data_IF_286306374523
#
_entry.id   IF_286306374523
#
_cell.length_a   1.000
_cell.length_b   1.000
_cell.length_c   1.000
_cell.angle_alpha   90.00
_cell.angle_beta   90.00
_cell.angle_gamma   90.00
#
_symmetry.space_group_name_H-M   'P 1'
#
loop_
_entity.id
_entity.type
_entity.pdbx_description
1 polymer ?
#
# COMPACT_ATOMS: atom_id res chain seq x y z
N UNK A 1 -8.58 -11.21 2.51
CA UNK A 1 -8.54 -10.93 1.02
C UNK A 1 -7.47 -12.01 0.69
N UNK A 2 -7.68 -12.60 -0.76
CA UNK A 2 -6.73 -13.68 -1.80
C UNK A 2 -6.18 -12.03 -2.45
N UNK A 3 -5.62 -11.83 -3.01
CA UNK A 3 -4.95 -10.92 -4.55
C UNK A 3 -6.17 -10.73 -5.30
N UNK A 4 -6.38 -12.05 -5.68
CA UNK A 4 -7.28 -12.08 -6.60
C UNK A 4 -8.99 -11.22 -6.08
N UNK A 5 -9.29 -11.10 -5.24
CA UNK A 5 -10.36 -10.47 -4.65
C UNK A 5 -10.50 -9.19 -4.39
N UNK A 6 -9.33 -8.83 -4.25
CA UNK A 6 -8.67 -7.42 -4.29
C UNK A 6 -8.75 -6.75 -5.70
N UNK A 7 -8.46 -7.59 -6.69
CA UNK A 7 -8.18 -7.51 -7.90
C UNK A 7 -9.72 -6.81 -8.36
N UNK A 8 -10.28 -8.02 -8.01
CA UNK A 8 -12.21 -7.73 -8.67
C UNK A 8 -12.87 -6.61 -8.39
N UNK A 9 -12.50 -6.45 -6.36
CA UNK A 9 -13.30 -5.14 -5.73
C UNK A 9 -12.46 -4.07 -6.34
N UNK A 10 -11.19 -3.87 -6.53
CA UNK A 10 -10.74 -2.95 -7.44
C UNK A 10 -11.59 -2.50 -8.76
N UNK A 11 -11.36 -3.14 -9.45
CA UNK A 11 -12.24 -3.20 -10.71
C UNK A 11 -13.61 -3.01 -10.85
N UNK A 12 -14.20 -3.21 -9.87
CA UNK A 12 -15.86 -2.76 -9.47
C UNK A 12 -15.36 -1.37 -9.15
N UNK A 13 -14.83 -1.10 -8.30
CA UNK A 13 -15.03 0.40 -7.04
C UNK A 13 -14.37 1.27 -8.61
N UNK A 14 -13.31 1.35 -9.69
CA UNK A 14 -12.75 1.87 -10.16
C UNK A 14 -13.97 2.80 -11.64
N UNK A 15 -14.75 1.63 -11.63
CA UNK A 15 -15.72 2.32 -12.22
C UNK A 15 -17.04 3.28 -11.87
N UNK A 16 -16.64 3.38 -10.55
CA UNK A 16 -17.85 4.17 -9.90
C UNK A 16 -16.80 6.15 -9.66
N UNK A 17 -15.41 5.88 -10.64
CA UNK A 17 -14.90 6.88 -10.51
C UNK A 17 -15.54 7.99 -11.81
N UNK A 18 -15.30 9.19 -11.30
CA UNK A 18 -15.45 10.39 -12.19
C UNK A 18 -14.31 9.89 -13.43
N UNK A 19 -14.61 10.73 -14.74
CA UNK A 19 -13.61 9.84 -15.66
C UNK A 19 -12.08 10.74 -15.42
N UNK A 20 -12.12 11.90 -14.48
CA UNK A 20 -10.33 12.83 -14.33
C UNK A 20 -9.93 11.59 -13.45
N UNK A 21 -10.57 11.47 -12.02
CA UNK A 21 -10.38 10.99 -11.29
C UNK A 21 -9.90 8.95 -11.52
N UNK A 22 -10.63 9.03 -12.11
CA UNK A 22 -10.12 7.57 -12.98
C UNK A 22 -9.33 7.10 -13.92
N UNK A 23 -8.81 7.98 -14.92
CA UNK A 23 -7.11 8.49 -15.69
C UNK A 23 -6.07 9.04 -14.19
N UNK A 24 -6.62 9.70 -13.30
CA UNK A 24 -5.60 9.68 -12.50
C UNK A 24 -5.30 8.68 -11.51
N UNK A 25 -6.60 7.74 -11.61
CA UNK A 25 -6.23 6.26 -10.73
C UNK A 25 -5.22 5.25 -12.04
N UNK A 26 -5.46 5.06 -12.83
CA UNK A 26 -5.38 4.43 -13.69
C UNK A 26 -3.49 4.70 -14.09
N UNK A 27 -2.95 5.90 -13.72
CA UNK A 27 -1.72 5.73 -13.99
C UNK A 27 -1.09 5.70 -12.89
N UNK A 28 -1.68 5.96 -11.67
CA UNK A 28 -1.00 5.77 -10.52
C UNK A 28 -1.06 3.69 -9.79
N UNK A 29 -2.23 3.16 -10.85
CA UNK A 29 -1.94 1.44 -10.56
C UNK A 29 -0.86 0.96 -11.67
N UNK A 30 -0.50 1.75 -12.86
CA UNK A 30 -0.13 1.36 -13.50
C UNK A 30 1.46 1.22 -12.91
N UNK A 31 1.78 2.67 -12.37
CA UNK A 31 3.15 3.63 -11.95
C UNK A 31 3.80 2.08 -10.81
N UNK A 32 2.76 1.55 -9.81
CA UNK A 32 2.75 0.90 -8.36
C UNK A 32 2.58 -0.80 -9.02
N UNK A 33 2.16 -1.11 -9.76
CA UNK A 33 2.20 -2.55 -10.13
C UNK A 33 3.38 -2.40 -10.49
N UNK A 34 4.53 -1.59 -11.92
CA UNK A 34 5.40 -1.82 -12.60
C UNK A 34 6.49 -1.71 -11.88
N UNK A 35 6.47 -0.67 -10.57
CA UNK A 35 7.68 -0.79 -9.43
C UNK A 35 7.58 -1.40 -8.41
N UNK A 36 6.59 -1.73 -7.98
CA UNK A 36 6.32 -3.02 -6.67
C UNK A 36 6.45 -4.05 -7.05
N UNK A 37 7.41 -4.75 -8.35
CA UNK A 37 7.53 -6.38 -8.62
C UNK A 37 8.43 -6.77 -7.46
N UNK A 38 9.19 -6.13 -6.60
CA UNK A 38 9.76 -6.98 -6.19
C UNK A 38 9.00 -6.81 -4.23
N UNK A 39 8.09 -6.40 -4.87
CA UNK A 39 7.12 -6.42 -2.99
C UNK A 39 6.37 -7.22 -3.13
N UNK A 40 5.29 -7.68 -2.25
CA UNK A 40 4.33 -8.44 -1.86
C UNK A 40 3.01 -7.70 -2.79
N UNK A 41 2.75 -9.18 -3.98
CA UNK A 41 1.55 -8.51 -4.58
C UNK A 41 0.00 -8.33 -3.82
N UNK A 42 -0.31 -9.09 -3.01
CA UNK A 42 -1.44 -8.77 -1.86
C UNK A 42 -1.03 -7.21 -1.19
N UNK A 43 -0.04 -7.45 -0.56
CA UNK A 43 0.06 -5.86 0.00
C UNK A 43 -0.45 -4.74 -1.21
N UNK A 44 0.25 -4.67 -2.37
CA UNK A 44 0.20 -3.22 -3.40
C UNK A 44 -1.26 -3.65 -3.56
N UNK A 45 -1.76 -4.48 -4.07
CA UNK A 45 -3.46 -4.92 -3.77
C UNK A 45 -4.40 -3.87 -3.18
N UNK A 46 -4.02 -4.74 -2.09
CA UNK A 46 -4.82 -4.23 -0.89
C UNK A 46 -4.50 -2.71 -0.63
N UNK A 47 -3.20 -1.81 -1.03
CA UNK A 47 -2.98 -0.48 -1.16
C UNK A 47 -3.63 0.03 -2.12
N UNK A 48 -3.89 -0.48 -3.19
CA UNK A 48 -4.32 0.23 -4.32
C UNK A 48 -6.08 0.43 -3.92
N UNK A 49 -6.40 -0.70 -3.51
CA UNK A 49 -8.10 -0.38 -2.90
C UNK A 49 -8.23 -0.02 -1.72
N UNK A 50 -7.06 0.67 -1.02
CA UNK A 50 -7.16 1.84 -0.01
C UNK A 50 -7.38 3.21 -0.64
N UNK A 51 -6.47 3.15 -1.64
CA UNK A 51 -6.55 4.72 -2.34
C UNK A 51 -7.55 4.67 -3.32
N UNK A 52 -7.91 3.86 -3.58
CA UNK A 52 -9.53 4.18 -4.43
C UNK A 52 -10.64 4.18 -3.71
N UNK A 53 -10.63 3.82 -2.57
CA UNK A 53 -11.42 3.98 -1.83
C UNK A 53 -11.95 5.31 -1.11
N UNK A 54 -10.38 5.66 -0.90
CA UNK A 54 -10.00 7.56 -0.25
C UNK A 54 -10.64 8.36 -1.17
N UNK A 55 -10.16 8.38 -3.05
CA UNK A 55 -10.47 8.90 -4.36
C UNK A 55 -12.07 8.86 -3.99
N UNK A 56 -12.94 7.56 -3.80
CA UNK A 56 -14.38 7.46 -4.20
C UNK A 56 -14.66 8.46 -3.29
N UNK A 57 -14.52 8.66 -1.23
CA UNK A 57 -14.94 9.47 -0.28
C UNK A 57 -14.97 10.56 -0.75
N UNK A 58 -13.38 11.03 -0.88
CA UNK A 58 -13.18 12.82 -1.39
C UNK A 58 -13.93 13.25 -2.98
N UNK A 59 -14.41 12.30 -3.55
CA UNK A 59 -15.08 12.55 -5.05
C UNK A 59 -16.85 12.45 -4.45
N UNK A 60 -16.67 11.71 -3.34
CA UNK A 60 -18.44 12.09 -3.26
C UNK A 60 -18.68 13.04 -2.09
N UNK A 61 -17.53 13.83 -1.40
CA UNK A 61 -17.09 15.50 -1.02
C UNK A 61 -17.22 15.72 -1.96
N UNK A 62 -16.88 16.18 -3.51
CA UNK A 62 -16.76 17.34 -4.07
C UNK A 62 -15.49 17.13 -4.49
N UNK A 63 -14.51 16.33 -3.77
CA UNK A 63 -13.12 17.23 -4.13
C UNK A 63 -12.12 16.20 -4.91
N UNK A 64 -11.43 16.37 -6.12
CA UNK A 64 -10.86 15.95 -6.63
C UNK A 64 -9.72 14.83 -6.49
N UNK A 65 -9.34 14.10 -7.23
CA UNK A 65 -8.10 13.11 -6.58
C UNK A 65 -6.93 13.96 -6.39
N UNK A 66 -6.48 15.06 -7.63
CA UNK A 66 -5.45 15.64 -7.77
C UNK A 66 -5.46 16.38 -6.83
N UNK A 67 -6.75 17.04 -6.26
CA UNK A 67 -6.38 18.68 -4.91
C UNK A 67 -6.41 17.28 -3.62
N UNK A 68 -7.10 16.25 -3.92
CA UNK A 68 -7.20 15.82 -2.23
C UNK A 68 -5.44 14.97 -1.93
N UNK A 69 -5.21 14.48 -3.30
CA UNK A 69 -3.12 13.79 -2.26
C UNK A 69 -2.73 15.06 -2.84
N UNK A 70 -2.73 16.48 -3.90
CA UNK A 70 -2.11 17.75 -3.85
C UNK A 70 -0.82 17.00 -4.83
N UNK A 71 -0.62 16.12 -5.31
CA UNK A 71 0.52 15.52 -6.35
C UNK A 71 0.18 15.12 -7.33
N UNK A 72 1.35 14.57 -8.25
CA UNK A 72 1.07 13.31 -9.61
C UNK A 72 0.95 11.88 -8.92
N UNK A 73 -0.22 11.41 -9.77
CA UNK A 73 0.05 10.26 -9.64
C UNK A 73 1.20 8.88 -9.15
N UNK A 74 2.20 9.64 -9.76
CA UNK A 74 3.74 9.06 -10.07
C UNK A 74 4.61 9.29 -8.56
N UNK A 75 4.56 10.39 -8.03
CA UNK A 75 4.89 11.28 -7.06
C UNK A 75 4.59 10.35 -5.75
N UNK A 76 2.92 10.59 -5.94
CA UNK A 76 2.08 9.51 -4.70
C UNK A 76 2.72 8.28 -4.71
N UNK A 77 2.57 7.27 -5.70
CA UNK A 77 3.27 6.27 -5.87
C UNK A 77 4.31 5.93 -5.60
N UNK A 78 5.37 6.74 -5.74
CA UNK A 78 6.70 6.59 -5.26
C UNK A 78 6.70 6.84 -3.94
N UNK A 79 5.92 7.94 -2.99
CA UNK A 79 6.02 7.89 -1.64
C UNK A 79 5.54 6.91 -1.16
N UNK A 80 4.33 5.96 -1.74
CA UNK A 80 3.69 4.70 -1.33
C UNK A 80 4.77 3.59 -1.67
N UNK A 81 5.35 3.52 -2.38
CA UNK A 81 6.42 2.10 -2.81
C UNK A 81 7.14 2.35 -1.67
N UNK A 82 7.76 3.12 -1.42
CA UNK A 82 9.09 3.21 -0.07
C UNK A 82 8.03 2.94 1.21
N UNK A 83 6.85 3.09 1.42
CA UNK A 83 6.92 3.02 2.34
C UNK A 83 6.43 1.50 3.21
N UNK A 84 5.75 1.09 1.46
CA UNK A 84 5.45 -0.21 1.54
C UNK A 84 6.19 -1.28 2.22
N UNK A 85 5.72 -1.85 3.40
CA UNK A 85 6.89 -2.93 4.03
C UNK A 85 7.32 -4.12 2.87
N UNK A 86 8.84 -4.41 3.57
CA UNK A 86 9.24 -5.34 2.77
C UNK A 86 9.07 -6.55 3.58
N UNK A 87 8.22 -7.37 3.22
CA UNK A 87 8.45 -8.56 4.34
C UNK A 87 8.99 -9.30 4.60
N UNK A 88 10.26 -9.39 3.61
CA UNK A 88 11.69 -9.49 4.25
C UNK A 88 12.28 -9.33 5.57
N UNK A 89 12.20 -7.73 5.37
CA UNK A 89 12.78 -6.86 6.61
C UNK A 89 11.25 -6.94 7.71
N UNK A 90 10.16 -6.95 7.76
CA UNK A 90 9.28 -7.14 8.79
C UNK A 90 9.38 -8.37 9.33
N UNK A 91 9.78 -9.24 8.73
CA UNK A 91 9.64 -11.02 8.83
C UNK A 91 11.17 -10.92 10.14
N UNK A 92 11.99 -10.44 9.12
CA UNK A 92 13.68 -9.91 9.76
C UNK A 92 13.12 -9.65 11.35
N UNK A 93 12.68 -8.42 11.06
CA UNK A 93 12.69 -7.54 12.35
C UNK A 93 11.84 -8.39 13.21
N UNK A 94 11.09 -9.57 13.47
CA UNK A 94 10.26 -10.10 14.42
C UNK A 94 10.87 -11.08 14.81
N UNK A 95 12.20 -11.53 13.99
CA UNK A 95 12.72 -12.93 14.23
C UNK A 95 14.16 -11.88 15.13
N UNK A 96 14.87 -11.13 14.83
CA UNK A 96 15.44 -10.18 15.68
C UNK A 96 15.37 -9.80 16.90
N UNK A 97 14.01 -9.15 17.07
CA UNK A 97 13.25 -9.07 18.47
C UNK A 97 13.16 -10.13 19.32
N UNK A 98 13.13 -11.30 19.06
CA UNK A 98 12.06 -12.65 19.42
C UNK A 98 14.04 -13.53 19.98
N UNK A 99 14.93 -13.10 19.30
CA UNK A 99 16.69 -14.12 18.91
C UNK A 99 17.13 -12.50 20.36
N UNK A 100 16.88 -11.50 20.13
CA UNK A 100 17.67 -10.35 21.34
C UNK A 100 16.71 -10.50 22.96
N UNK A 101 15.52 -10.75 22.56
CA UNK A 101 14.70 -11.27 23.95
C UNK A 101 15.25 -12.29 24.79
N UNK A 102 15.86 -13.63 23.93
CA UNK A 102 15.79 -14.75 24.36
C UNK A 102 18.04 -14.66 24.87
N UNK A 103 18.25 -13.67 24.21
CA UNK A 103 19.85 -13.67 24.58
C UNK A 103 20.05 -12.63 25.45
N UNK A 104 19.15 -11.50 25.61
CA UNK A 104 19.23 -11.22 26.83
C UNK A 104 18.65 -11.41 28.11
N UNK A 105 18.25 -12.32 28.24
CA UNK A 105 17.61 -12.92 29.68
C UNK A 105 18.58 -14.50 30.11
N UNK A 106 19.70 -14.49 28.79
CA UNK A 106 20.83 -15.70 29.13
C UNK A 106 21.78 -15.32 30.06
N UNK A 107 21.99 -14.36 29.90
CA UNK A 107 23.10 -13.71 30.27
C UNK A 107 23.45 -12.48 31.99
N UNK A 108 22.45 -12.96 32.35
CA UNK A 108 22.48 -12.51 33.52
C UNK A 108 22.65 -13.38 34.46
N UNK A 109 23.78 -13.29 35.18
CA UNK A 109 24.25 -14.57 36.27
C UNK A 109 23.44 -13.98 37.04
N UNK A 110 22.31 -14.82 37.74
CA UNK A 110 21.44 -15.14 38.91
C UNK A 110 22.42 -15.28 40.10
N UNK A 111 23.29 -14.72 40.30
CA UNK A 111 23.98 -14.63 41.79
C UNK A 111 23.92 -16.00 42.96
#
# INVERSE_FOLDING_TARGET
MTSEQLIEKNNQLREQLSPANKAYYENLLLYLRTKSLSKNDQQVETLLLEILQDMLEAQAKGISSKDYFGKSPQAYADDMIKVLPNDFIEAFKLILITIGSFTFFGFFPVC
#
